data_IF_129093794900
#
_entry.id   IF_129093794900
#
_cell.length_a   1.000
_cell.length_b   1.000
_cell.length_c   1.000
_cell.angle_alpha   90.00
_cell.angle_beta   90.00
_cell.angle_gamma   90.00
#
_symmetry.space_group_name_H-M   'P 1'
#
loop_
_entity.id
_entity.type
_entity.pdbx_description
1 polymer ?
#
# COMPACT_ATOMS: atom_id res chain seq x y z
N UNK A 1 41.33 18.67 -32.38
CA UNK A 1 42.16 18.22 -30.88
C UNK A 1 41.51 19.79 -30.62
N UNK A 2 40.77 20.13 -29.68
CA UNK A 2 40.15 19.39 -28.36
C UNK A 2 38.68 20.08 -28.49
N UNK A 3 37.65 18.85 -27.81
CA UNK A 3 36.41 18.99 -27.43
C UNK A 3 36.65 19.89 -25.74
N UNK A 4 35.78 20.80 -25.20
CA UNK A 4 35.46 21.21 -23.95
C UNK A 4 34.19 21.87 -24.08
N UNK A 5 33.48 21.18 -23.82
CA UNK A 5 31.82 21.26 -22.89
C UNK A 5 31.61 22.21 -22.32
N UNK A 6 30.38 23.13 -22.52
CA UNK A 6 29.24 23.00 -21.42
C UNK A 6 28.26 23.76 -21.80
N UNK A 7 27.50 22.68 -22.22
CA UNK A 7 25.82 23.55 -21.93
C UNK A 7 24.79 22.85 -21.05
N UNK A 8 24.20 23.87 -20.74
CA UNK A 8 23.01 23.93 -19.62
C UNK A 8 23.21 23.23 -18.26
N UNK A 9 22.99 24.12 -17.49
CA UNK A 9 22.58 23.69 -16.14
C UNK A 9 21.15 22.88 -16.15
N UNK A 10 21.08 21.75 -16.23
CA UNK A 10 19.58 20.64 -16.04
C UNK A 10 19.19 21.02 -14.71
N UNK A 11 18.08 21.58 -14.75
CA UNK A 11 16.81 21.34 -14.38
C UNK A 11 16.58 20.09 -13.03
N UNK A 12 17.23 21.00 -11.85
CA UNK A 12 16.72 20.34 -10.15
C UNK A 12 15.12 20.71 -9.74
N UNK A 13 14.30 20.34 -11.31
CA UNK A 13 12.67 20.54 -10.22
C UNK A 13 12.80 19.96 -9.19
N UNK A 14 12.30 20.32 -7.90
CA UNK A 14 12.11 20.00 -6.99
C UNK A 14 10.96 19.06 -6.96
N UNK A 15 11.20 17.76 -6.88
CA UNK A 15 9.99 16.48 -7.00
C UNK A 15 9.69 16.87 -5.46
N UNK A 16 8.65 17.33 -5.40
CA UNK A 16 8.20 17.93 -4.32
C UNK A 16 7.39 17.37 -3.03
N UNK A 17 8.19 17.96 -1.73
CA UNK A 17 7.78 17.28 -0.58
C UNK A 17 6.07 17.52 -0.19
N UNK A 18 5.22 17.69 -1.46
CA UNK A 18 3.77 17.92 -1.84
C UNK A 18 3.51 16.19 -2.12
N UNK A 19 3.87 15.57 -3.20
CA UNK A 19 3.42 13.89 -3.29
C UNK A 19 4.04 12.96 -1.92
N UNK A 20 4.70 13.13 -1.44
CA UNK A 20 5.22 12.56 -0.20
C UNK A 20 3.82 12.82 1.26
N UNK A 21 3.90 14.37 1.09
CA UNK A 21 2.70 14.86 1.76
C UNK A 21 1.23 14.27 1.65
N UNK A 22 0.86 14.27 0.48
CA UNK A 22 0.08 13.46 -0.38
C UNK A 22 0.10 11.98 0.10
N UNK A 23 0.89 11.85 0.14
CA UNK A 23 1.01 9.65 0.54
C UNK A 23 0.86 9.37 1.99
N UNK A 24 1.28 10.35 3.04
CA UNK A 24 1.65 10.15 4.23
C UNK A 24 -0.46 10.76 4.88
N UNK A 25 -1.02 11.71 4.44
CA UNK A 25 -2.02 12.47 4.53
C UNK A 25 -3.35 10.93 4.46
N UNK A 26 -3.30 10.64 3.06
CA UNK A 26 -3.61 9.57 2.47
C UNK A 26 -3.28 8.26 3.66
N UNK A 27 -2.50 7.63 3.61
CA UNK A 27 -2.54 6.32 4.69
C UNK A 27 -2.22 6.67 6.17
N UNK A 28 -2.54 7.71 6.66
CA UNK A 28 -3.18 8.31 8.03
C UNK A 28 -4.46 8.51 7.95
N UNK A 29 -5.10 8.81 7.00
CA UNK A 29 -6.44 8.88 6.90
C UNK A 29 -7.34 7.70 6.74
N UNK A 30 -6.51 6.83 6.05
CA UNK A 30 -6.54 5.33 5.97
C UNK A 30 -7.04 4.96 6.83
N UNK A 31 -6.15 4.99 7.97
CA UNK A 31 -5.10 4.41 9.09
C UNK A 31 -6.58 4.33 10.37
N UNK A 32 -7.12 5.98 10.21
CA UNK A 32 -7.81 6.04 11.30
C UNK A 32 -9.40 5.70 10.98
N UNK A 33 -9.88 5.82 9.52
CA UNK A 33 -10.62 5.20 8.65
C UNK A 33 -10.98 3.70 8.99
N UNK A 34 -10.09 2.80 9.23
CA UNK A 34 -9.68 1.70 9.43
C UNK A 34 -10.07 1.18 11.18
N UNK A 35 -9.35 1.83 11.63
CA UNK A 35 -9.38 1.49 13.41
C UNK A 35 -10.66 1.75 13.73
N UNK A 36 -11.63 2.55 13.14
CA UNK A 36 -13.14 3.12 13.64
C UNK A 36 -13.88 2.16 13.21
N UNK A 37 -13.61 1.39 11.72
CA UNK A 37 -14.68 0.30 11.65
C UNK A 37 -14.91 -0.89 11.84
N UNK A 38 -16.14 -1.59 12.07
CA UNK A 38 -16.70 -2.45 12.42
C UNK A 38 -16.04 -3.94 11.47
N UNK A 39 -15.93 -5.07 12.36
CA UNK A 39 -15.06 -6.25 12.05
C UNK A 39 -15.68 -6.84 10.40
N UNK A 40 -17.24 -6.79 10.60
CA UNK A 40 -17.83 -6.96 9.49
C UNK A 40 -17.68 -5.74 8.37
N UNK A 41 -17.99 -4.58 8.16
CA UNK A 41 -17.39 -3.56 7.45
C UNK A 41 -16.25 -3.84 7.09
N UNK A 42 -14.90 -3.82 7.94
CA UNK A 42 -13.57 -4.19 7.77
C UNK A 42 -13.41 -5.12 6.52
N UNK A 43 -14.00 -6.07 6.81
CA UNK A 43 -14.27 -7.48 5.79
C UNK A 43 -15.10 -7.67 4.31
N UNK A 44 -15.95 -6.64 4.61
CA UNK A 44 -16.59 -6.25 2.80
C UNK A 44 -15.48 -5.02 2.81
N UNK A 45 -15.20 -4.13 3.35
CA UNK A 45 -14.28 -3.39 2.45
C UNK A 45 -13.14 -3.63 1.84
N UNK A 46 -12.22 -5.12 2.65
CA UNK A 46 -10.96 -6.25 1.97
C UNK A 46 -12.02 -7.19 0.58
N UNK A 47 -13.12 -7.25 0.44
CA UNK A 47 -14.03 -7.70 -0.55
C UNK A 47 -13.99 -7.41 -1.64
N UNK A 48 -14.39 -5.65 -1.82
CA UNK A 48 -14.47 -4.81 -2.63
C UNK A 48 -13.10 -4.76 -3.21
N UNK A 49 -11.59 -4.34 -2.45
CA UNK A 49 -10.69 -4.55 -2.97
C UNK A 49 -10.32 -5.35 -3.70
N UNK A 50 -10.64 -6.80 -3.46
CA UNK A 50 -10.30 -7.78 -3.95
C UNK A 50 -10.87 -7.45 -5.42
N UNK A 51 -11.99 -7.67 -5.99
CA UNK A 51 -12.92 -7.26 -6.84
C UNK A 51 -12.40 -6.24 -7.75
N UNK A 52 -11.79 -5.08 -6.95
CA UNK A 52 -11.57 -4.21 -7.75
C UNK A 52 -10.23 -4.46 -8.53
N UNK A 53 -8.91 -5.14 -7.77
CA UNK A 53 -7.94 -6.06 -8.35
C UNK A 53 -8.46 -7.11 -9.13
N UNK A 54 -9.45 -7.96 -9.21
CA UNK A 54 -9.48 -8.31 -10.07
C UNK A 54 -10.27 -8.25 -11.57
N UNK A 55 -10.17 -7.04 -11.48
CA UNK A 55 -10.79 -6.17 -13.02
C UNK A 55 -9.80 -5.78 -13.24
N UNK A 56 -8.62 -6.13 -13.04
CA UNK A 56 -6.91 -5.31 -13.86
C UNK A 56 -6.38 -6.60 -14.25
N UNK A 57 -5.24 -6.39 -15.03
CA UNK A 57 -4.99 -7.31 -15.96
C UNK A 57 -3.16 -8.07 -15.17
N UNK A 58 -4.09 -9.11 -14.80
CA UNK A 58 -3.11 -9.84 -14.21
C UNK A 58 -1.59 -9.98 -14.16
N UNK A 59 -1.32 -9.58 -15.36
CA UNK A 59 0.14 -9.69 -15.88
C UNK A 59 0.73 -8.48 -14.60
N UNK A 60 -0.15 -7.49 -14.58
CA UNK A 60 1.48 -6.44 -13.12
C UNK A 60 1.64 -7.29 -11.92
N UNK A 61 2.96 -7.14 -11.60
CA UNK A 61 3.36 -7.63 -10.17
C UNK A 61 2.35 -6.75 -9.18
N UNK A 62 2.04 -5.85 -9.19
CA UNK A 62 1.22 -4.85 -8.21
C UNK A 62 -0.54 -5.54 -8.27
N UNK A 63 -0.85 -5.62 -9.22
CA UNK A 63 -2.02 -6.53 -8.80
C UNK A 63 -2.05 -8.27 -7.96
N UNK A 64 -0.92 -8.76 -8.80
CA UNK A 64 -0.26 -10.28 -8.00
C UNK A 64 -0.03 -9.36 -6.55
N UNK A 65 0.88 -8.98 -6.31
CA UNK A 65 1.11 -8.47 -4.69
C UNK A 65 -0.12 -8.04 -4.15
N UNK A 66 -1.20 -7.17 -4.26
CA UNK A 66 -1.88 -6.67 -4.01
C UNK A 66 -3.19 -7.52 -3.41
N UNK A 67 -3.29 -8.74 -4.42
CA UNK A 67 -4.40 -9.81 -3.95
C UNK A 67 -3.86 -10.87 -2.93
N UNK A 68 -2.23 -11.06 -2.68
CA UNK A 68 -1.99 -11.98 -1.80
C UNK A 68 -1.74 -11.16 -0.24
N UNK A 69 -1.78 -10.04 -0.46
CA UNK A 69 -1.83 -8.94 0.94
C UNK A 69 -3.40 -9.38 1.31
N UNK A 70 -4.39 -8.78 0.23
CA UNK A 70 -5.53 -8.93 0.53
C UNK A 70 -6.34 -10.50 1.17
N UNK A 71 -5.84 -11.36 1.10
CA UNK A 71 -6.04 -12.54 0.94
C UNK A 71 -5.51 -13.31 1.96
N UNK A 72 -4.02 -12.22 3.04
CA UNK A 72 -3.77 -12.74 3.88
C UNK A 72 -4.61 -11.84 5.19
N UNK A 73 -4.69 -10.37 4.63
CA UNK A 73 -5.70 -10.15 6.21
C UNK A 73 -6.97 -10.50 6.20
N UNK A 74 -7.62 -10.93 4.63
CA UNK A 74 -9.08 -11.94 5.34
C UNK A 74 -8.59 -13.20 5.70
N UNK A 75 -7.56 -14.12 5.65
CA UNK A 75 -7.31 -14.83 6.75
C UNK A 75 -7.15 -14.98 7.86
N UNK A 76 -6.27 -13.21 8.29
CA UNK A 76 -6.21 -13.13 9.49
C UNK A 76 -7.13 -12.60 10.54
N UNK A 77 -8.23 -11.97 9.58
CA UNK A 77 -9.47 -11.83 10.35
C UNK A 77 -10.73 -12.78 9.97
N UNK A 78 -10.32 -13.88 9.42
CA UNK A 78 -11.38 -15.19 9.95
C UNK A 78 -10.59 -15.92 11.13
N UNK A 79 -9.46 -15.95 11.12
CA UNK A 79 -8.77 -16.65 12.31
C UNK A 79 -9.02 -15.94 13.82
N UNK A 80 -8.90 -17.00 14.56
CA UNK A 80 -8.76 -16.98 15.98
C UNK A 80 -7.75 -15.74 16.25
N UNK A 81 -8.20 -14.86 16.95
CA UNK A 81 -6.99 -13.93 17.08
C UNK A 81 -6.03 -14.53 18.64
N UNK A 82 -4.76 -14.98 17.98
CA UNK A 82 -3.89 -15.54 19.01
C UNK A 82 -2.77 -14.75 18.33
N UNK A 83 -2.37 -14.07 20.09
CA UNK A 83 -0.95 -13.36 19.88
C UNK A 83 0.00 -13.08 18.92
N UNK A 84 0.47 -14.28 18.15
CA UNK A 84 1.09 -14.75 17.22
C UNK A 84 0.72 -14.44 15.92
N UNK A 85 -0.23 -14.09 15.77
CA UNK A 85 -1.05 -14.42 14.64
C UNK A 85 -1.27 -13.18 13.99
N UNK A 86 -1.41 -12.11 15.22
CA UNK A 86 -1.27 -10.74 14.81
C UNK A 86 -0.06 -9.86 15.18
N UNK A 87 1.22 -10.34 15.66
CA UNK A 87 2.73 -10.13 14.91
C UNK A 87 3.04 -10.33 13.98
N UNK A 88 2.09 -11.86 13.09
CA UNK A 88 2.87 -11.78 11.68
C UNK A 88 2.10 -10.80 11.14
N UNK A 89 0.84 -10.42 11.35
CA UNK A 89 -0.03 -9.45 10.91
C UNK A 89 0.75 -8.28 11.19
N UNK A 90 1.13 -7.82 11.63
CA UNK A 90 1.71 -6.43 12.13
C UNK A 90 3.17 -6.57 11.33
N UNK A 91 3.60 -7.19 11.10
CA UNK A 91 5.02 -7.33 10.53
C UNK A 91 5.10 -7.16 9.10
N UNK A 92 3.90 -8.43 8.66
CA UNK A 92 3.58 -7.81 6.74
C UNK A 92 3.06 -6.55 6.76
N UNK A 93 2.18 -6.22 7.58
CA UNK A 93 2.17 -4.57 7.34
C UNK A 93 3.16 -3.71 7.37
N UNK A 94 4.05 -3.70 8.07
CA UNK A 94 5.94 -3.03 8.59
C UNK A 94 6.52 -3.28 7.22
N UNK A 95 6.76 -4.42 6.91
CA UNK A 95 7.26 -4.58 5.19
C UNK A 95 6.62 -4.24 4.02
N UNK A 96 5.48 -3.81 4.27
CA UNK A 96 5.06 -3.68 3.21
C UNK A 96 4.56 -1.67 3.25
N UNK A 97 5.23 -0.92 4.60
CA UNK A 97 5.18 0.15 4.46
C UNK A 97 3.44 0.71 4.04
N UNK A 98 3.05 -0.09 5.05
CA UNK A 98 1.30 0.23 5.55
C UNK A 98 0.55 0.79 6.57
#
# INVERSE_FOLDING_TARGET
MVFLETTSPHIMRERGALDLIMDVNVSTQYNNRWKQMGCEEKKTAVDEEIKRMKQLPSNSAYVSHRLRVLNKILHLMSAERTASVEQELELLFAKLSL
#
